data_IF_420772859147
#
_entry.id   IF_420772859147
#
_cell.length_a   1.000
_cell.length_b   1.000
_cell.length_c   1.000
_cell.angle_alpha   90.00
_cell.angle_beta   90.00
_cell.angle_gamma   90.00
#
_symmetry.space_group_name_H-M   'P 1'
#
loop_
_entity.id
_entity.type
_entity.pdbx_description
1 polymer ?
#
# COMPACT_ATOMS: atom_id res chain seq x y z
N UNK A 1 12.32 -18.39 -4.11
CA UNK A 1 13.08 -17.08 -3.62
C UNK A 1 14.35 -17.13 -4.14
N UNK A 2 15.11 -17.95 -4.03
CA UNK A 2 16.63 -18.81 -4.63
C UNK A 2 16.53 -18.73 -6.27
N UNK A 3 15.50 -19.01 -6.80
CA UNK A 3 15.57 -19.56 -8.47
C UNK A 3 15.35 -17.87 -8.89
N UNK A 4 14.43 -16.59 -8.03
CA UNK A 4 14.52 -15.30 -8.69
C UNK A 4 15.68 -14.76 -8.40
N UNK A 5 16.90 -14.77 -7.46
CA UNK A 5 17.61 -14.50 -6.95
C UNK A 5 18.91 -14.70 -8.49
N UNK A 6 19.03 -16.22 -8.67
CA UNK A 6 19.88 -16.73 -9.77
C UNK A 6 19.38 -16.05 -10.76
N UNK A 7 18.52 -15.89 -11.28
CA UNK A 7 18.13 -15.29 -12.39
C UNK A 7 17.92 -13.91 -12.83
N UNK A 8 17.60 -12.87 -11.65
CA UNK A 8 18.74 -12.00 -11.24
C UNK A 8 19.73 -11.28 -11.38
N UNK A 9 20.36 -12.22 -10.96
CA UNK A 9 22.01 -12.37 -10.74
C UNK A 9 22.98 -12.49 -12.39
N UNK A 10 22.12 -13.66 -12.83
CA UNK A 10 22.08 -13.83 -14.02
C UNK A 10 22.06 -13.15 -15.19
N UNK A 11 20.76 -12.55 -15.31
CA UNK A 11 20.56 -11.25 -16.40
C UNK A 11 21.43 -10.08 -15.65
N UNK A 12 21.90 -9.48 -14.81
CA UNK A 12 22.54 -8.30 -14.48
C UNK A 12 24.23 -8.81 -15.00
N UNK A 13 24.66 -9.75 -14.40
CA UNK A 13 26.05 -10.36 -15.23
C UNK A 13 26.10 -10.45 -16.74
N UNK A 14 24.65 -10.76 -17.74
CA UNK A 14 24.87 -10.41 -19.28
C UNK A 14 24.77 -9.22 -19.60
N UNK A 15 24.29 -8.28 -18.33
CA UNK A 15 23.71 -6.90 -18.94
C UNK A 15 25.20 -5.68 -18.70
N UNK A 16 26.03 -6.48 -17.54
CA UNK A 16 27.10 -5.74 -17.38
C UNK A 16 28.52 -5.84 -18.01
N UNK A 17 28.76 -7.28 -18.70
CA UNK A 17 29.74 -7.30 -19.64
C UNK A 17 29.15 -7.26 -20.95
N UNK A 18 29.86 -5.88 -21.39
CA UNK A 18 29.80 -6.06 -23.55
C UNK A 18 30.20 -6.77 -23.92
N UNK A 19 29.85 -8.14 -24.34
CA UNK A 19 29.69 -9.14 -25.56
C UNK A 19 29.32 -8.10 -26.77
N UNK A 20 30.90 -8.69 -27.12
CA UNK A 20 30.97 -7.81 -28.49
C UNK A 20 30.41 -8.86 -29.68
N UNK A 21 28.91 -8.18 -29.61
CA UNK A 21 28.32 -9.33 -30.73
C UNK A 21 27.44 -7.59 -31.64
N UNK A 22 27.36 -8.35 -33.56
CA UNK A 22 27.01 -7.30 -34.19
C UNK A 22 26.24 -6.26 -33.44
N UNK A 23 25.68 -5.13 -34.09
CA UNK A 23 24.63 -4.05 -34.15
C UNK A 23 23.52 -4.95 -34.75
N UNK A 24 22.73 -6.09 -34.17
CA UNK A 24 21.07 -6.22 -34.68
C UNK A 24 20.86 -4.89 -33.87
N UNK A 25 20.04 -4.46 -34.74
CA UNK A 25 18.97 -3.33 -34.15
C UNK A 25 17.78 -3.78 -33.18
N UNK A 26 18.33 -3.45 -32.08
CA UNK A 26 17.45 -4.07 -30.69
C UNK A 26 15.90 -3.42 -31.28
N UNK A 27 14.81 -4.02 -30.79
CA UNK A 27 13.79 -4.16 -31.03
C UNK A 27 12.99 -2.80 -29.97
N UNK A 28 12.23 -1.83 -30.47
CA UNK A 28 11.91 -0.93 -29.56
C UNK A 28 11.27 -1.07 -28.16
N UNK A 29 10.78 -2.62 -28.30
CA UNK A 29 9.98 -3.09 -27.09
C UNK A 29 10.88 -3.78 -26.07
N UNK A 30 12.43 -4.10 -26.28
CA UNK A 30 13.12 -4.04 -25.30
C UNK A 30 14.53 -2.91 -25.04
N UNK A 31 13.93 -1.57 -25.00
CA UNK A 31 14.89 -0.95 -24.97
C UNK A 31 14.09 -0.52 -23.30
N UNK A 32 14.88 -0.65 -22.47
CA UNK A 32 14.82 -0.56 -20.81
C UNK A 32 15.79 0.94 -20.40
N UNK A 33 15.57 1.72 -19.56
CA UNK A 33 16.17 2.70 -18.91
C UNK A 33 17.24 2.06 -18.67
N UNK A 34 18.96 2.77 -19.06
CA UNK A 34 20.04 2.10 -18.99
C UNK A 34 20.29 1.84 -17.30
N UNK A 35 20.95 0.64 -17.20
CA UNK A 35 21.15 -0.16 -16.06
C UNK A 35 21.81 1.13 -15.16
N UNK A 36 22.66 1.98 -15.66
CA UNK A 36 23.57 3.15 -15.08
C UNK A 36 23.06 3.97 -14.33
N UNK A 37 21.85 4.48 -15.07
CA UNK A 37 20.82 5.62 -14.71
C UNK A 37 19.96 5.07 -13.53
N UNK A 38 19.76 3.48 -13.36
CA UNK A 38 18.48 3.40 -12.46
C UNK A 38 19.73 2.97 -11.19
N UNK A 39 21.27 2.72 -11.50
CA UNK A 39 22.29 2.16 -10.42
C UNK A 39 22.31 3.84 -9.69
N UNK A 40 22.91 4.82 -10.41
CA UNK A 40 22.67 6.42 -10.33
C UNK A 40 21.55 6.49 -9.04
N UNK A 41 20.23 6.66 -9.66
CA UNK A 41 19.16 7.02 -8.80
C UNK A 41 19.38 6.27 -7.31
N UNK A 42 19.31 4.84 -7.68
CA UNK A 42 19.24 4.05 -6.28
C UNK A 42 20.56 4.78 -5.29
N UNK A 43 21.91 5.04 -5.95
CA UNK A 43 23.01 5.45 -4.89
C UNK A 43 22.79 6.78 -4.51
N UNK A 44 21.65 7.48 -5.04
CA UNK A 44 21.58 8.85 -4.88
C UNK A 44 19.87 8.66 -4.00
N UNK A 45 19.59 8.20 -3.67
CA UNK A 45 18.64 7.75 -2.68
C UNK A 45 19.09 7.40 -1.82
N UNK A 46 19.75 6.52 -1.99
CA UNK A 46 20.65 6.22 -0.36
C UNK A 46 21.27 6.85 0.45
N UNK A 47 22.46 7.69 -0.54
CA UNK A 47 23.20 9.03 0.11
C UNK A 47 22.25 9.74 0.70
N UNK A 48 21.08 10.12 -0.18
CA UNK A 48 19.92 11.27 0.25
C UNK A 48 19.71 10.83 1.71
N UNK A 49 19.18 9.46 1.72
CA UNK A 49 18.87 8.83 3.34
C UNK A 49 20.21 8.62 4.25
N UNK A 50 21.20 8.65 4.07
CA UNK A 50 22.16 8.10 5.09
C UNK A 50 22.48 9.83 5.43
N UNK A 51 22.82 10.95 4.77
CA UNK A 51 23.45 11.67 4.78
C UNK A 51 22.65 13.08 4.90
N UNK A 52 21.42 13.63 4.43
CA UNK A 52 20.59 14.01 4.59
C UNK A 52 19.63 13.82 6.20
N UNK A 53 19.53 14.27 7.36
CA UNK A 53 19.13 14.65 8.20
C UNK A 53 17.24 14.35 7.93
N UNK A 54 17.02 15.58 7.26
CA UNK A 54 15.56 15.12 6.81
C UNK A 54 14.59 14.01 6.47
N UNK A 55 15.24 13.21 6.02
CA UNK A 55 14.22 11.35 5.77
C UNK A 55 14.63 11.37 7.02
N UNK A 56 15.82 10.79 7.98
CA UNK A 56 15.85 10.32 9.20
C UNK A 56 16.03 11.13 10.39
N UNK A 57 15.56 12.55 10.40
CA UNK A 57 15.11 13.65 11.33
C UNK A 57 15.79 13.27 12.82
N UNK A 58 15.07 12.62 13.07
CA UNK A 58 14.70 11.79 14.53
C UNK A 58 16.55 11.26 14.67
N UNK A 59 17.55 10.98 14.02
CA UNK A 59 18.77 10.12 14.00
C UNK A 59 19.90 10.97 13.83
N UNK A 60 20.40 12.02 15.29
CA UNK A 60 21.22 13.02 15.33
C UNK A 60 22.45 12.35 14.94
N UNK A 61 22.97 11.34 15.02
CA UNK A 61 23.98 10.36 14.46
C UNK A 61 24.19 10.11 13.29
N UNK A 62 25.05 10.81 12.09
CA UNK A 62 25.21 10.50 11.07
C UNK A 62 25.59 8.82 11.01
N UNK A 63 26.16 7.88 11.62
CA UNK A 63 26.07 6.32 11.73
C UNK A 63 25.03 5.52 11.98
N UNK A 64 23.86 6.50 12.77
CA UNK A 64 22.51 5.89 12.91
C UNK A 64 21.82 5.86 11.51
N UNK A 65 21.91 7.15 10.77
CA UNK A 65 21.10 6.95 9.77
C UNK A 65 21.91 6.40 8.63
N UNK A 66 23.56 6.28 8.20
CA UNK A 66 23.93 5.19 7.68
C UNK A 66 23.57 3.70 7.60
N UNK A 67 23.27 3.42 8.90
CA UNK A 67 23.30 1.83 9.58
C UNK A 67 21.27 1.77 8.94
N UNK A 68 20.83 3.01 9.26
CA UNK A 68 19.27 2.97 8.93
C UNK A 68 19.00 3.11 6.96
N UNK A 69 19.80 3.44 6.62
CA UNK A 69 19.90 3.49 4.56
C UNK A 69 20.47 2.00 4.23
N UNK A 70 21.31 1.40 5.54
CA UNK A 70 22.07 0.18 5.13
C UNK A 70 20.50 -0.70 5.15
N UNK A 71 19.55 -0.82 5.97
CA UNK A 71 18.61 -1.98 6.31
C UNK A 71 17.56 -1.59 5.17
N UNK A 72 17.70 -0.04 4.64
CA UNK A 72 16.56 0.35 3.64
C UNK A 72 17.11 -0.74 2.49
N UNK A 73 18.16 -0.71 2.18
CA UNK A 73 19.23 -1.31 0.95
C UNK A 73 18.64 -2.48 0.98
N UNK A 74 18.87 -3.30 2.18
CA UNK A 74 19.29 -4.85 2.53
C UNK A 74 17.00 -5.18 2.30
N UNK A 75 16.13 -4.64 2.85
CA UNK A 75 14.76 -5.14 2.98
C UNK A 75 14.74 -4.72 1.81
N UNK A 76 14.56 -3.82 0.79
CA UNK A 76 13.96 -3.47 -0.19
C UNK A 76 14.85 -4.21 -1.71
N UNK A 77 15.91 -4.67 -0.91
CA UNK A 77 16.90 -5.62 -2.18
C UNK A 77 15.67 -7.02 -2.36
N UNK A 78 15.66 -7.41 -0.68
CA UNK A 78 15.05 -8.64 -1.00
C UNK A 78 13.37 -8.84 -1.25
N UNK A 79 12.81 -7.47 -0.85
CA UNK A 79 11.03 -7.60 -0.93
C UNK A 79 10.72 -6.75 -2.29
N UNK A 80 11.37 -6.01 -3.05
CA UNK A 80 11.31 -5.81 -4.40
C UNK A 80 11.42 -6.90 -5.27
N UNK A 81 12.48 -7.72 -5.32
CA UNK A 81 12.36 -9.39 -5.58
C UNK A 81 11.23 -10.30 -5.48
N UNK A 82 10.64 -10.21 -4.26
CA UNK A 82 9.35 -10.79 -4.18
C UNK A 82 8.37 -10.83 -4.80
N UNK A 83 7.97 -9.30 -4.39
CA UNK A 83 6.68 -8.33 -5.02
C UNK A 83 6.83 -8.82 -6.36
N UNK A 84 7.49 -7.87 -7.28
CA UNK A 84 8.11 -8.30 -8.75
C UNK A 84 7.53 -9.83 -9.20
N UNK A 85 7.85 -10.85 -8.48
CA UNK A 85 7.59 -12.20 -8.65
C UNK A 85 6.07 -12.52 -8.70
N UNK A 86 5.83 -12.01 -6.98
CA UNK A 86 4.03 -11.96 -6.70
C UNK A 86 2.99 -11.38 -7.81
N UNK A 87 3.71 -10.25 -7.80
CA UNK A 87 3.00 -9.64 -8.85
C UNK A 87 2.48 -10.34 -10.37
N UNK A 88 3.69 -10.77 -10.70
CA UNK A 88 3.94 -11.43 -12.17
C UNK A 88 2.95 -12.25 -12.03
N UNK A 89 2.41 -13.17 -10.74
CA UNK A 89 1.49 -14.47 -11.00
C UNK A 89 0.26 -14.15 -10.52
N UNK A 90 0.16 -13.20 -9.45
CA UNK A 90 -0.92 -12.84 -9.16
C UNK A 90 -1.86 -11.48 -8.79
N UNK A 91 -1.05 -10.90 -9.84
CA UNK A 91 -1.58 -9.31 -9.66
C UNK A 91 -0.90 -8.39 -8.34
N UNK A 92 -0.98 -7.19 -8.66
CA UNK A 92 -0.08 -5.95 -7.80
C UNK A 92 -1.69 -5.87 -6.24
N UNK A 93 -3.03 -6.35 -6.96
CA UNK A 93 -4.09 -6.81 -5.65
C UNK A 93 -3.68 -7.64 -4.78
N UNK A 94 -3.03 -8.61 -5.31
CA UNK A 94 -3.04 -10.03 -4.68
C UNK A 94 -1.69 -10.11 -4.24
N UNK A 95 -0.79 -9.01 -3.53
CA UNK A 95 0.83 -8.47 -3.59
C UNK A 95 0.61 -8.45 -2.01
N UNK A 96 1.28 -8.57 -0.87
CA UNK A 96 1.35 -8.78 0.39
C UNK A 96 2.16 -7.90 0.71
N UNK A 97 2.10 -6.75 -0.02
CA UNK A 97 2.83 -5.54 0.77
C UNK A 97 2.86 -5.34 2.20
N UNK A 98 2.01 -5.47 2.97
CA UNK A 98 1.60 -4.78 4.35
C UNK A 98 2.21 -6.06 5.17
N UNK A 99 2.20 -7.52 4.59
CA UNK A 99 3.41 -8.82 5.14
C UNK A 99 4.85 -8.32 5.32
N UNK A 100 5.12 -7.61 4.06
CA UNK A 100 6.47 -6.98 3.67
C UNK A 100 7.17 -5.89 4.95
N UNK A 101 6.32 -5.24 4.77
CA UNK A 101 6.16 -3.82 5.70
C UNK A 101 6.39 -4.42 6.86
N UNK A 102 5.34 -5.27 7.67
CA UNK A 102 5.73 -5.86 9.56
C UNK A 102 6.72 -6.37 9.40
N UNK A 103 7.39 -7.39 8.15
CA UNK A 103 8.40 -7.76 8.32
C UNK A 103 9.62 -6.99 8.37
N UNK A 104 9.82 -5.98 7.54
CA UNK A 104 10.74 -5.22 7.52
C UNK A 104 10.93 -4.32 8.91
N UNK A 105 9.61 -3.98 9.49
CA UNK A 105 9.61 -3.38 10.89
C UNK A 105 9.58 -4.15 11.70
N UNK A 106 9.63 -5.34 12.01
CA UNK A 106 10.39 -6.19 13.07
C UNK A 106 11.86 -6.57 12.95
N UNK A 107 12.02 -6.50 11.41
CA UNK A 107 13.27 -6.81 11.26
C UNK A 107 14.39 -5.83 11.60
N UNK A 108 13.83 -4.12 11.55
CA UNK A 108 14.79 -3.29 11.74
C UNK A 108 14.67 -2.63 13.00
N UNK A 109 13.45 -3.24 13.74
CA UNK A 109 13.43 -2.78 14.99
C UNK A 109 14.18 -3.93 16.02
N UNK A 110 14.53 -5.05 15.36
CA UNK A 110 15.30 -6.00 16.31
C UNK A 110 16.84 -5.49 16.05
N UNK A 111 16.70 -5.49 14.77
CA UNK A 111 18.53 -4.82 14.48
C UNK A 111 18.67 -3.22 15.47
N UNK A 112 17.38 -2.19 15.44
CA UNK A 112 18.06 -1.04 16.96
C UNK A 112 17.74 -1.49 18.03
N UNK A 113 16.98 -2.67 18.44
CA UNK A 113 16.86 -3.01 19.84
C UNK A 113 18.66 -3.98 20.17
N UNK A 114 18.90 -4.70 19.33
CA UNK A 114 20.52 -5.20 19.43
C UNK A 114 21.70 -3.75 19.98
N UNK A 115 21.58 -2.77 18.88
CA UNK A 115 22.29 -1.15 19.39
C UNK A 115 21.59 -0.47 20.46
N UNK A 116 20.29 -1.04 20.84
CA UNK A 116 20.03 0.18 22.15
C UNK A 116 19.21 1.37 21.19
N UNK A 117 18.79 1.64 20.18
CA UNK A 117 17.99 2.55 20.03
C UNK A 117 16.59 2.08 20.19
N UNK A 118 16.37 2.32 21.75
CA UNK A 118 14.86 2.19 21.54
C UNK A 118 13.96 3.28 21.99
N UNK A 119 14.59 4.51 22.11
CA UNK A 119 13.89 6.05 22.27
C UNK A 119 13.00 6.04 21.01
N UNK A 120 12.27 7.00 21.33
CA UNK A 120 11.30 7.65 20.31
C UNK A 120 11.61 8.18 18.86
N UNK A 121 13.17 8.45 18.98
CA UNK A 121 13.91 8.96 17.80
C UNK A 121 14.44 7.03 17.16
N UNK A 122 14.90 6.96 17.60
CA UNK A 122 14.78 4.92 17.37
C UNK A 122 13.38 4.39 16.74
N UNK A 123 12.06 4.65 17.87
CA UNK A 123 10.81 3.99 16.91
C UNK A 123 10.39 4.90 15.88
N UNK A 124 10.68 6.25 15.68
CA UNK A 124 10.25 6.62 14.35
C UNK A 124 11.36 6.49 13.38
N UNK A 125 12.89 6.08 13.49
CA UNK A 125 13.14 5.87 12.23
C UNK A 125 12.92 4.42 11.94
N UNK A 126 12.24 3.45 12.55
CA UNK A 126 12.06 2.14 12.53
C UNK A 126 10.86 2.01 11.42
N UNK A 127 10.09 3.02 11.39
CA UNK A 127 8.92 3.28 10.90
C UNK A 127 9.39 4.12 9.53
N UNK A 128 10.22 4.66 9.34
CA UNK A 128 10.73 5.24 8.64
C UNK A 128 11.30 4.25 7.49
N UNK A 129 11.87 3.40 7.75
CA UNK A 129 12.97 2.28 7.39
C UNK A 129 11.26 1.34 6.96
N UNK A 130 10.58 0.99 7.50
CA UNK A 130 9.36 0.17 7.33
C UNK A 130 8.83 0.73 5.85
N UNK A 131 8.52 2.36 5.82
CA UNK A 131 7.60 2.85 4.96
C UNK A 131 8.74 2.51 3.35
N UNK A 132 9.49 3.37 3.59
CA UNK A 132 10.56 3.19 2.26
C UNK A 132 10.44 1.94 1.59
N UNK A 133 11.08 0.72 2.69
CA UNK A 133 10.58 -0.46 1.61
C UNK A 133 9.48 -0.92 1.30
N UNK A 134 8.41 -0.22 1.90
CA UNK A 134 6.90 -1.00 1.45
C UNK A 134 6.21 -0.32 0.05
N UNK A 135 6.96 1.12 0.10
CA UNK A 135 6.79 1.72 -1.32
C UNK A 135 7.36 1.01 -2.02
N UNK A 136 8.98 0.76 -1.72
CA UNK A 136 10.29 0.01 -2.66
C UNK A 136 9.36 -0.97 -3.37
N UNK A 137 8.62 -2.11 -1.96
CA UNK A 137 8.00 -3.48 -2.96
C UNK A 137 6.55 -2.73 -3.69
N UNK A 138 5.83 -2.19 -3.28
CA UNK A 138 4.59 -1.77 -3.91
C UNK A 138 5.15 -1.38 -5.61
N UNK A 139 6.11 -0.01 -5.57
CA UNK A 139 6.22 0.44 -6.98
C UNK A 139 6.48 -0.72 -7.98
N UNK A 140 7.95 -1.23 -7.24
CA UNK A 140 8.92 -2.33 -7.84
C UNK A 140 7.53 -3.39 -8.62
N UNK A 141 6.39 -3.95 -7.32
CA UNK A 141 5.01 -4.57 -8.00
C UNK A 141 4.65 -3.85 -9.28
N UNK A 142 4.22 -2.92 -8.78
CA UNK A 142 3.24 -2.08 -10.16
C UNK A 142 3.98 -1.64 -11.37
N UNK A 143 5.25 -1.40 -11.23
CA UNK A 143 5.84 -1.14 -12.49
C UNK A 143 6.30 -2.37 -12.88
N UNK A 144 6.52 -3.80 -12.21
CA UNK A 144 6.69 -5.37 -13.24
C UNK A 144 5.18 -5.73 -13.38
N UNK A 145 3.83 -5.65 -13.07
CA UNK A 145 2.80 -5.39 -13.81
C UNK A 145 2.53 -4.23 -15.06
N UNK A 146 2.82 -3.38 -14.90
CA UNK A 146 2.72 -2.25 -16.07
C UNK A 146 3.82 -2.69 -16.92
N UNK A 147 4.98 -3.13 -16.92
CA UNK A 147 5.80 -3.37 -17.96
C UNK A 147 5.46 -4.47 -18.63
N UNK A 148 4.93 -5.35 -17.85
CA UNK A 148 4.13 -6.71 -18.47
C UNK A 148 2.62 -6.03 -19.11
N UNK A 149 2.14 -5.28 -19.01
CA UNK A 149 0.82 -4.66 -19.86
C UNK A 149 1.43 -4.23 -21.33
N UNK A 150 2.58 -2.66 -21.10
CA UNK A 150 3.02 -2.43 -21.56
C UNK A 150 3.84 -3.48 -22.85
N UNK A 151 4.49 -4.60 -22.61
CA UNK A 151 4.92 -5.62 -23.58
C UNK A 151 3.85 -6.10 -24.53
N UNK A 152 2.35 -6.65 -23.59
CA UNK A 152 1.18 -6.81 -24.44
C UNK A 152 1.02 -6.34 -25.70
N UNK A 153 0.74 -4.75 -25.62
CA UNK A 153 0.82 -3.83 -26.05
C UNK A 153 1.31 -3.38 -27.22
N UNK A 154 2.66 -4.24 -27.07
CA UNK A 154 4.36 -3.61 -27.98
C UNK A 154 4.06 -2.06 -27.23
N UNK A 155 4.60 -1.31 -26.23
CA UNK A 155 5.18 0.01 -25.92
C UNK A 155 6.57 -0.09 -25.60
N UNK A 156 7.17 1.01 -25.55
CA UNK A 156 8.80 0.70 -25.30
C UNK A 156 8.90 0.97 -23.93
N UNK A 157 9.19 0.34 -23.62
CA UNK A 157 9.68 -0.16 -22.00
C UNK A 157 10.19 1.25 -21.02
N UNK A 158 11.52 2.03 -21.96
CA UNK A 158 11.77 3.43 -21.41
C UNK A 158 10.69 4.61 -21.27
N UNK A 159 10.14 4.48 -22.00
CA UNK A 159 9.29 5.97 -21.80
C UNK A 159 8.25 5.28 -21.12
N UNK A 160 7.67 3.98 -20.84
CA UNK A 160 7.13 3.93 -19.59
C UNK A 160 7.22 4.15 -18.53
N UNK A 161 8.66 3.64 -18.22
CA UNK A 161 9.17 3.70 -16.81
C UNK A 161 9.22 5.12 -16.37
N UNK A 162 10.18 6.14 -17.54
CA UNK A 162 9.69 7.46 -17.17
C UNK A 162 8.25 8.05 -17.05
N UNK A 163 7.39 8.03 -17.70
CA UNK A 163 6.17 7.86 -17.07
C UNK A 163 5.62 7.47 -15.80
N UNK A 164 5.68 6.41 -15.54
CA UNK A 164 5.94 6.01 -13.79
C UNK A 164 6.54 7.22 -13.05
N UNK A 165 7.87 7.16 -13.14
CA UNK A 165 8.64 8.42 -12.49
C UNK A 165 7.67 9.69 -12.41
N UNK A 166 7.12 9.97 -13.14
CA UNK A 166 6.74 11.49 -13.56
C UNK A 166 5.40 11.69 -12.64
N UNK A 167 4.80 10.24 -12.99
CA UNK A 167 3.65 9.62 -12.10
C UNK A 167 3.63 9.63 -10.82
N UNK A 168 4.60 8.66 -9.91
CA UNK A 168 4.92 8.52 -8.64
C UNK A 168 5.35 10.04 -7.83
N UNK A 169 6.13 10.97 -8.70
CA UNK A 169 6.94 11.62 -8.20
C UNK A 169 5.53 12.63 -7.90
N UNK A 170 4.50 12.85 -9.12
CA UNK A 170 3.09 13.85 -8.81
C UNK A 170 2.62 13.30 -7.50
N UNK A 171 2.22 11.98 -8.01
CA UNK A 171 1.42 11.83 -6.72
C UNK A 171 1.90 11.78 -5.14
N UNK A 172 2.99 11.22 -5.30
CA UNK A 172 3.43 11.58 -3.51
C UNK A 172 3.66 13.09 -3.15
N UNK A 173 3.55 13.86 -4.14
CA UNK A 173 3.36 15.26 -3.64
C UNK A 173 2.14 15.60 -3.39
N UNK A 174 1.44 15.14 -4.05
CA UNK A 174 -0.63 15.95 -3.68
C UNK A 174 -0.86 14.90 -2.52
N UNK A 175 -0.55 13.49 -2.66
CA UNK A 175 -0.77 12.51 -1.21
C UNK A 175 0.04 13.12 0.23
N UNK A 176 1.19 13.43 0.00
CA UNK A 176 1.84 13.98 1.12
C UNK A 176 1.19 15.43 1.47
N UNK A 177 0.73 16.00 0.45
CA UNK A 177 0.20 17.49 0.72
C UNK A 177 -1.04 17.25 1.53
N UNK A 178 -2.20 16.23 0.68
CA UNK A 178 -3.54 16.16 1.72
C UNK A 178 -3.23 15.30 3.06
N UNK A 179 -2.39 14.39 2.62
CA UNK A 179 -2.11 13.94 3.94
C UNK A 179 -1.96 14.97 5.52
N UNK A 180 -0.94 15.96 4.65
CA UNK A 180 -0.35 16.96 6.09
C UNK A 180 -1.25 17.84 6.49
N UNK A 181 -2.69 18.42 5.04
CA UNK A 181 -3.39 19.16 5.07
C UNK A 181 -4.33 18.42 6.08
N UNK A 182 -5.00 16.99 5.90
CA UNK A 182 -5.89 15.76 6.65
C UNK A 182 -5.42 16.56 8.36
N UNK A 183 -4.22 15.80 8.43
CA UNK A 183 -3.47 15.41 9.81
C UNK A 183 -3.65 17.57 10.53
N UNK A 184 -3.71 18.27 10.02
CA UNK A 184 -3.34 19.68 10.66
C UNK A 184 -5.05 20.40 11.02
N UNK A 185 -5.86 19.74 9.86
CA UNK A 185 -7.46 20.25 10.23
C UNK A 185 -8.05 19.45 11.18
N UNK A 186 -7.45 17.88 11.11
CA UNK A 186 -8.57 16.72 11.59
C UNK A 186 -7.92 16.14 12.85
N UNK A 187 -6.49 15.65 12.76
CA UNK A 187 -5.94 14.70 13.62
C UNK A 187 -6.15 13.60 13.36
N UNK A 188 -5.00 12.27 13.14
CA UNK A 188 -5.10 11.04 13.21
C UNK A 188 -5.53 10.36 14.41
N UNK A 189 -6.62 9.58 14.27
CA UNK A 189 -6.78 8.44 15.40
C UNK A 189 -7.96 8.96 16.14
N UNK A 190 -8.29 9.56 15.99
CA UNK A 190 -9.45 10.31 16.37
C UNK A 190 -10.88 9.52 16.01
N UNK A 191 -12.24 9.85 16.59
CA UNK A 191 -13.04 9.27 16.07
C UNK A 191 -13.39 9.82 14.34
N UNK A 192 -12.83 11.12 14.03
CA UNK A 192 -13.40 11.39 12.39
C UNK A 192 -12.58 10.53 11.55
N UNK A 193 -10.83 10.93 11.47
CA UNK A 193 -9.88 10.13 11.52
C UNK A 193 -9.30 8.95 11.96
N UNK A 194 -10.15 7.97 11.81
CA UNK A 194 -9.19 6.63 12.79
C UNK A 194 -8.00 6.22 12.10
N UNK A 195 -7.23 5.90 12.84
CA UNK A 195 -5.74 5.64 11.75
C UNK A 195 -5.77 3.45 12.59
N UNK A 196 -6.45 2.88 12.23
CA UNK A 196 -6.11 1.34 12.96
C UNK A 196 -4.82 1.07 11.81
N UNK A 197 -4.69 0.87 11.30
CA UNK A 197 -3.30 0.52 10.32
C UNK A 197 -1.97 1.29 10.87
N UNK A 198 -2.19 2.49 11.07
CA UNK A 198 -0.37 3.18 12.02
C UNK A 198 -0.38 3.19 12.84
N UNK A 199 -1.78 2.11 13.91
CA UNK A 199 -1.85 1.96 15.47
C UNK A 199 -1.29 0.30 15.48
N UNK A 200 -1.78 -0.56 14.45
CA UNK A 200 -1.24 -1.48 14.19
C UNK A 200 0.52 -1.30 14.87
N UNK A 201 1.10 -0.36 13.76
CA UNK A 201 2.42 -0.49 13.18
C UNK A 201 3.34 0.08 14.63
N UNK A 202 2.26 0.73 14.71
CA UNK A 202 2.93 1.64 16.60
C UNK A 202 3.01 0.49 17.52
N UNK A 203 2.04 -0.42 17.83
CA UNK A 203 2.15 -1.24 18.53
C UNK A 203 3.39 -2.51 18.16
N UNK A 204 3.17 -2.94 17.44
CA UNK A 204 4.64 -3.79 16.95
C UNK A 204 6.05 -3.46 16.69
N UNK A 205 5.89 -2.18 16.80
CA UNK A 205 7.55 -1.67 17.36
C UNK A 205 7.40 -1.16 18.29
N UNK A 206 6.75 -0.89 18.97
CA UNK A 206 6.51 -0.31 20.61
C UNK A 206 6.72 -2.00 21.85
N UNK A 207 5.89 -2.76 20.87
CA UNK A 207 6.47 -4.52 21.95
C UNK A 207 7.72 -5.15 21.14
N UNK A 208 8.40 -5.02 19.90
CA UNK A 208 9.50 -5.18 20.11
C UNK A 208 10.58 -4.22 20.59
N UNK A 209 10.85 -2.92 20.55
CA UNK A 209 12.19 -2.41 21.25
C UNK A 209 11.82 -2.32 22.41
N UNK A 210 10.40 -1.96 23.07
CA UNK A 210 9.89 -2.07 24.77
C UNK A 210 10.29 -3.58 25.34
N UNK A 211 10.37 -4.65 24.49
CA UNK A 211 10.67 -5.81 24.59
C UNK A 211 9.17 -6.35 26.03
N UNK A 212 8.45 -5.79 25.36
CA UNK A 212 6.42 -5.98 25.53
C UNK A 212 5.61 -6.51 24.92
N UNK A 213 6.55 -7.58 23.38
CA UNK A 213 5.54 -8.20 22.49
C UNK A 213 5.20 -9.40 22.52
N UNK A 214 4.16 -9.86 23.09
CA UNK A 214 3.78 -11.31 23.33
C UNK A 214 4.15 -12.37 22.82
N UNK A 215 5.29 -12.73 22.46
CA UNK A 215 5.70 -13.66 21.25
C UNK A 215 4.75 -15.23 21.49
N UNK A 216 4.35 -15.54 22.50
CA UNK A 216 3.10 -16.44 22.38
C UNK A 216 1.91 -16.25 21.06
N UNK A 217 1.55 -14.36 21.46
CA UNK A 217 0.46 -14.43 20.68
C UNK A 217 1.05 -14.37 19.26
N UNK A 218 1.80 -14.01 18.74
CA UNK A 218 2.70 -13.97 17.14
C UNK A 218 2.75 -15.35 17.14
N UNK A 219 3.09 -15.91 17.89
CA UNK A 219 3.51 -17.39 17.56
C UNK A 219 2.09 -18.16 17.43
N UNK A 220 0.96 -18.00 17.90
CA UNK A 220 -0.34 -18.53 18.01
C UNK A 220 -1.03 -18.12 16.50
N UNK A 221 -0.79 -16.90 16.08
CA UNK A 221 -1.15 -15.92 14.54
C UNK A 221 -0.33 -16.64 13.85
N UNK A 222 0.51 -17.09 13.77
CA UNK A 222 1.22 -18.01 12.34
C UNK A 222 0.73 -19.24 12.51
N UNK A 223 0.63 -19.91 13.90
CA UNK A 223 -0.02 -21.25 13.83
C UNK A 223 -1.57 -21.29 12.56
N UNK A 224 -2.18 -20.18 13.28
CA UNK A 224 -3.74 -19.69 12.32
C UNK A 224 -3.35 -19.53 11.16
N UNK A 225 -2.24 -18.68 10.61
CA UNK A 225 -2.13 -18.78 8.96
C UNK A 225 -1.43 -19.96 8.89
N UNK A 226 -0.80 -20.92 9.37
CA UNK A 226 -0.55 -21.95 8.45
C UNK A 226 -1.81 -23.14 8.27
N UNK A 227 -2.73 -22.93 9.15
CA UNK A 227 -3.61 -23.53 9.15
C UNK A 227 -5.14 -23.38 8.46
N UNK A 228 -4.87 -21.71 8.38
CA UNK A 228 -5.19 -21.61 7.33
C UNK A 228 -5.11 -21.77 5.58
N UNK A 229 -3.98 -21.71 5.59
CA UNK A 229 -2.94 -22.01 4.42
C UNK A 229 -2.88 -23.95 4.18
N UNK A 230 -3.43 -24.22 4.85
CA UNK A 230 -3.82 -25.75 5.28
C UNK A 230 -5.21 -25.92 4.41
N UNK A 231 -5.78 -25.38 5.48
CA UNK A 231 -7.50 -25.32 4.65
C UNK A 231 -7.48 -24.64 3.32
N UNK A 232 -6.94 -24.24 2.65
CA UNK A 232 -6.46 -23.27 1.31
C UNK A 232 -7.49 -22.27 1.50
N UNK A 233 -8.00 -21.36 2.82
CA UNK A 233 -8.46 -20.51 2.84
C UNK A 233 -7.36 -19.34 2.87
N UNK A 234 -7.73 -17.82 2.48
CA UNK A 234 -6.16 -17.10 2.00
C UNK A 234 -6.44 -16.15 3.43
N UNK A 235 -5.38 -16.39 3.93
CA UNK A 235 -4.90 -16.14 5.65
C UNK A 235 -4.72 -14.24 5.27
N UNK A 236 -4.48 -13.81 4.81
CA UNK A 236 -4.21 -12.48 4.34
C UNK A 236 -5.72 -11.89 4.57
N UNK A 237 -7.30 -11.98 4.19
CA UNK A 237 -8.20 -11.51 4.04
C UNK A 237 -8.68 -12.04 5.87
N UNK A 238 -8.33 -13.25 6.09
CA UNK A 238 -8.31 -13.46 7.87
C UNK A 238 -7.98 -13.02 8.04
N UNK A 239 -6.94 -12.28 8.63
CA UNK A 239 -5.83 -11.67 9.39
C UNK A 239 -6.63 -10.05 9.51
N UNK A 240 -6.49 -9.48 8.40
CA UNK A 240 -7.24 -8.46 8.04
C UNK A 240 -8.66 -8.33 8.62
N UNK A 241 -9.74 -9.60 8.51
CA UNK A 241 -10.86 -9.32 9.11
C UNK A 241 -10.88 -9.35 10.89
N UNK A 242 -9.57 -9.28 11.32
CA UNK A 242 -9.74 -10.02 12.80
C UNK A 242 -8.93 -8.74 13.09
N UNK A 243 -7.88 -7.72 13.16
CA UNK A 243 -7.81 -6.27 13.40
C UNK A 243 -8.55 -4.95 13.12
N UNK A 244 -9.08 -5.12 11.75
CA UNK A 244 -10.10 -4.26 11.63
C UNK A 244 -11.10 -4.49 12.49
N UNK A 245 -11.67 -2.54 13.06
CA UNK A 245 -12.75 -2.04 13.21
C UNK A 245 -14.34 -3.15 12.91
N UNK A 246 -14.93 -3.19 13.36
CA UNK A 246 -16.26 -4.26 12.95
C UNK A 246 -17.12 -3.11 12.04
N UNK A 247 -17.01 -1.83 12.35
CA UNK A 247 -17.48 -1.03 11.41
C UNK A 247 -17.01 -0.82 9.85
N UNK A 248 -15.42 -0.92 10.09
CA UNK A 248 -15.16 -1.01 8.54
C UNK A 248 -15.28 -2.19 7.98
N UNK A 249 -15.05 -3.44 8.46
CA UNK A 249 -15.47 -4.99 8.10
C UNK A 249 -16.73 -4.97 7.59
N UNK A 250 -17.80 -3.82 8.03
CA UNK A 250 -19.44 -4.32 7.56
C UNK A 250 -19.78 -3.82 6.36
N UNK A 251 -19.10 -2.86 5.83
CA UNK A 251 -19.35 -2.45 4.75
C UNK A 251 -18.57 -3.15 3.29
N UNK A 252 -17.75 -3.88 3.54
CA UNK A 252 -16.80 -4.69 2.69
C UNK A 252 -17.43 -5.82 2.51
N UNK A 253 -18.07 -6.79 3.56
CA UNK A 253 -18.86 -7.91 3.68
C UNK A 253 -20.46 -7.47 3.24
N UNK A 254 -21.02 -6.74 3.51
CA UNK A 254 -22.08 -6.15 2.83
C UNK A 254 -21.80 -6.56 1.15
N UNK A 255 -20.67 -5.44 0.56
CA UNK A 255 -20.04 -5.22 -0.64
C UNK A 255 -20.01 -6.72 -1.44
N UNK A 256 -19.43 -7.65 -0.59
CA UNK A 256 -19.16 -9.33 -1.23
C UNK A 256 -20.15 -9.90 -1.10
N UNK A 257 -21.32 -10.05 -0.11
CA UNK A 257 -22.59 -10.33 -0.16
C UNK A 257 -23.50 -9.64 -1.57
N UNK A 258 -23.29 -8.85 -1.67
CA UNK A 258 -24.42 -7.96 -3.00
C UNK A 258 -23.56 -8.67 -3.74
N UNK A 259 -22.10 -8.99 -4.30
CA UNK A 259 -21.26 -9.31 -5.32
C UNK A 259 -21.36 -11.16 -5.68
N UNK A 260 -21.95 -11.89 -4.42
CA UNK A 260 -21.70 -13.13 -4.46
C UNK A 260 -23.53 -13.60 -4.85
N UNK A 261 -24.25 -12.71 -4.56
CA UNK A 261 -25.90 -12.80 -4.51
C UNK A 261 -26.08 -12.45 -6.18
N UNK A 262 -25.68 -11.58 -6.96
CA UNK A 262 -25.22 -11.06 -8.32
C UNK A 262 -24.71 -12.09 -9.47
N UNK A 263 -23.59 -12.89 -8.90
CA UNK A 263 -22.84 -14.49 -9.22
C UNK A 263 -23.53 -15.23 -9.57
N UNK A 264 -24.42 -15.70 -8.84
CA UNK A 264 -25.35 -16.92 -8.28
C UNK A 264 -26.55 -16.41 -9.73
N UNK A 265 -27.15 -15.51 -9.92
CA UNK A 265 -27.84 -15.07 -10.62
C UNK A 265 -27.58 -14.10 -12.07
N UNK A 266 -25.98 -14.68 -12.16
CA UNK A 266 -25.97 -14.26 -13.64
C UNK A 266 -26.67 -15.15 -14.39
N UNK A 267 -27.10 -15.58 -15.67
CA UNK A 267 -27.25 -16.60 -16.77
C UNK A 267 -26.27 -17.26 -17.02
N UNK A 268 -25.32 -16.32 -17.77
CA UNK A 268 -23.94 -16.36 -18.72
C UNK A 268 -22.65 -16.38 -17.51
N UNK A 269 -21.29 -16.42 -18.06
CA UNK A 269 -20.27 -16.25 -17.18
C UNK A 269 -19.90 -14.72 -18.08
N UNK A 270 -20.17 -14.32 -19.46
CA UNK A 270 -20.11 -12.72 -19.36
C UNK A 270 -20.57 -11.57 -19.06
N UNK A 271 -22.01 -12.24 -18.56
CA UNK A 271 -23.17 -10.94 -18.10
C UNK A 271 -22.56 -11.26 -16.30
N UNK A 272 -21.87 -12.18 -15.75
CA UNK A 272 -21.36 -12.22 -14.61
C UNK A 272 -20.14 -11.54 -14.82
N UNK A 273 -19.50 -11.55 -15.58
CA UNK A 273 -18.18 -10.37 -15.53
C UNK A 273 -17.84 -8.80 -15.87
N UNK A 274 -20.17 -8.53 -16.93
CA UNK A 274 -20.01 -7.52 -16.78
C UNK A 274 -20.83 -6.63 -15.47
N UNK A 275 -21.32 -7.73 -14.94
CA UNK A 275 -21.67 -6.85 -13.60
C UNK A 275 -20.73 -7.10 -12.70
N UNK A 276 -19.82 -7.54 -12.03
CA UNK A 276 -18.56 -7.26 -11.51
C UNK A 276 -17.59 -6.19 -11.75
N UNK A 277 -17.46 -6.14 -13.36
CA UNK A 277 -16.77 -5.07 -13.50
C UNK A 277 -17.47 -3.67 -13.26
N UNK A 278 -18.52 -3.69 -13.53
CA UNK A 278 -19.32 -2.50 -13.29
C UNK A 278 -19.42 -1.79 -11.70
N UNK A 279 -19.52 -3.15 -10.77
CA UNK A 279 -19.76 -3.06 -9.61
C UNK A 279 -18.45 -2.48 -8.95
N UNK A 280 -17.00 -2.87 -9.77
CA UNK A 280 -16.25 -2.30 -9.03
C UNK A 280 -15.48 -1.34 -9.77
N UNK A 281 -16.16 -0.83 -10.52
CA UNK A 281 -16.51 0.95 -11.28
C UNK A 281 -16.49 1.57 -10.54
N UNK A 282 -17.77 1.56 -10.30
CA UNK A 282 -19.06 2.25 -9.33
C UNK A 282 -18.46 2.32 -7.83
N UNK A 283 -17.73 0.94 -7.45
CA UNK A 283 -17.23 0.85 -5.84
C UNK A 283 -16.27 2.05 -5.83
N UNK A 284 -15.38 2.12 -6.90
CA UNK A 284 -13.86 2.75 -6.42
C UNK A 284 -14.02 3.72 -7.16
N UNK A 285 -15.56 4.29 -8.00
CA UNK A 285 -15.97 5.71 -8.21
C UNK A 285 -15.86 6.45 -6.96
N UNK A 286 -17.47 5.59 -5.98
CA UNK A 286 -17.28 6.15 -4.59
C UNK A 286 -16.40 6.29 -3.69
N UNK A 287 -15.08 5.32 -3.61
CA UNK A 287 -13.96 5.45 -3.04
C UNK A 287 -13.42 6.65 -2.99
N UNK A 288 -13.07 6.59 -4.37
CA UNK A 288 -12.13 8.09 -4.64
C UNK A 288 -13.01 9.26 -5.39
N UNK A 289 -14.53 9.12 -5.36
CA UNK A 289 -15.04 10.38 -5.01
C UNK A 289 -14.95 10.99 -4.16
N UNK A 290 -14.97 9.89 -2.52
CA UNK A 290 -15.25 10.24 -1.39
C UNK A 290 -13.69 10.71 -0.52
N UNK A 291 -12.78 9.88 -1.32
CA UNK A 291 -11.60 10.41 -0.66
C UNK A 291 -11.11 11.66 -1.23
N UNK A 292 -11.73 12.30 -2.88
CA UNK A 292 -11.37 13.75 -2.86
C UNK A 292 -12.26 14.49 -2.59
N UNK A 293 -13.68 14.59 -2.29
CA UNK A 293 -14.41 15.06 -1.57
C UNK A 293 -13.61 15.48 -0.36
N UNK A 294 -13.32 14.80 0.68
CA UNK A 294 -12.61 15.22 2.40
C UNK A 294 -11.64 15.51 2.23
N UNK A 295 -10.52 15.70 1.14
CA UNK A 295 -9.56 16.59 0.55
C UNK A 295 -10.15 18.03 0.36
N UNK A 296 -11.29 18.21 -0.36
CA UNK A 296 -11.91 19.48 -0.54
C UNK A 296 -12.60 20.08 0.68
N UNK A 297 -12.81 19.21 1.52
CA UNK A 297 -13.74 20.08 2.57
C UNK A 297 -12.06 20.37 3.42
N UNK A 298 -11.27 19.57 3.92
CA UNK A 298 -10.01 19.62 4.78
C UNK A 298 -9.05 21.44 4.19
N UNK A 299 -9.15 21.47 2.60
CA UNK A 299 -8.99 22.36 2.35
C UNK A 299 -9.95 24.02 2.33
N UNK A 300 -11.08 23.41 2.39
CA UNK A 300 -12.45 24.82 2.86
C UNK A 300 -11.79 24.91 4.44
N UNK A 301 -12.11 24.16 5.29
CA UNK A 301 -11.25 24.12 6.75
C UNK A 301 -10.40 24.76 6.64
N UNK A 302 -9.05 24.49 6.39
CA UNK A 302 -7.98 24.92 6.37
C UNK A 302 -8.18 26.63 6.08
N UNK A 303 -8.60 26.82 5.13
CA UNK A 303 -9.12 28.29 5.22
C UNK A 303 -9.90 29.13 5.68
N UNK A 304 -10.54 28.44 5.95
CA UNK A 304 -11.58 29.43 7.03
C UNK A 304 -11.24 28.54 7.87
N UNK A 305 -10.04 28.03 9.03
CA UNK A 305 -9.92 28.31 10.20
C UNK A 305 -10.85 27.55 11.19
N UNK A 306 -11.97 26.90 10.45
CA UNK A 306 -13.24 26.13 11.02
C UNK A 306 -13.65 25.16 10.05
N UNK A 307 -14.01 24.07 10.51
CA UNK A 307 -14.79 23.01 9.74
C UNK A 307 -16.20 23.33 9.27
N UNK A 308 -16.25 23.52 8.17
CA UNK A 308 -17.18 24.08 7.44
C UNK A 308 -18.48 22.94 8.29
N UNK A 309 -19.55 24.02 8.94
CA UNK A 309 -21.02 23.61 8.81
C UNK A 309 -21.53 22.99 8.19
N UNK A 310 -21.56 21.36 8.19
CA UNK A 310 -22.40 20.57 7.48
C UNK A 310 -23.89 20.93 8.09
N UNK A 311 -24.60 20.41 6.24
CA UNK A 311 -26.19 20.27 6.54
C UNK A 311 -27.06 19.45 8.13
N UNK A 312 -25.79 19.04 8.89
CA UNK A 312 -26.33 18.64 10.19
C UNK A 312 -27.42 17.27 10.04
N UNK A 313 -27.94 16.89 10.96
CA UNK A 313 -28.68 15.79 11.21
C UNK A 313 -29.83 16.02 12.24
N UNK A 314 -29.67 17.19 12.88
CA UNK A 314 -30.61 17.44 13.88
C UNK A 314 -31.51 18.05 13.77
N UNK A 315 -31.92 18.70 12.35
CA UNK A 315 -33.39 18.44 11.91
C UNK A 315 -33.87 17.63 12.26
N UNK A 316 -33.60 16.43 12.10
CA UNK A 316 -34.30 15.22 11.69
C UNK A 316 -34.97 14.82 12.75
N UNK A 317 -34.95 15.84 14.09
CA UNK A 317 -35.49 15.36 15.62
C UNK A 317 -34.27 14.20 16.61
N UNK A 318 -34.90 13.50 16.89
CA UNK A 318 -34.19 12.68 18.22
C UNK A 318 -33.33 11.63 17.91
N UNK A 319 -32.04 11.26 18.25
CA UNK A 319 -31.22 10.28 17.27
C UNK A 319 -31.60 9.24 16.77
N UNK A 320 -32.69 8.54 17.15
CA UNK A 320 -32.98 7.22 16.30
C UNK A 320 -33.71 7.47 15.55
N UNK A 321 -34.70 8.76 15.11
CA UNK A 321 -35.08 9.44 13.99
C UNK A 321 -34.08 9.53 12.64
N UNK A 322 -33.08 9.74 13.32
CA UNK A 322 -31.66 10.15 12.38
C UNK A 322 -30.99 9.08 11.56
N UNK A 323 -30.83 7.92 12.70
CA UNK A 323 -30.52 6.40 12.75
C UNK A 323 -31.59 6.18 11.67
N UNK A 324 -32.89 6.04 11.53
CA UNK A 324 -33.75 6.16 10.76
C UNK A 324 -33.69 6.31 9.10
N UNK A 325 -33.79 7.54 9.07
CA UNK A 325 -33.05 8.40 8.20
C UNK A 325 -32.02 8.00 7.76
N UNK A 326 -31.33 7.48 8.03
CA UNK A 326 -29.78 7.31 7.75
C UNK A 326 -29.85 5.91 7.10
N UNK A 327 -30.61 4.84 7.44
CA UNK A 327 -30.41 3.81 6.96
C UNK A 327 -31.58 3.91 5.93
N UNK A 328 -32.85 4.54 5.28
CA UNK A 328 -33.41 4.65 4.89
C UNK A 328 -32.93 4.98 3.12
N UNK A 329 -31.70 6.41 3.34
CA UNK A 329 -30.93 6.81 2.37
C UNK A 329 -30.19 6.07 2.36
N UNK A 330 -29.20 4.89 3.35
CA UNK A 330 -28.59 4.28 2.92
C UNK A 330 -29.18 3.03 1.91
N UNK A 331 -30.12 2.37 2.15
CA UNK A 331 -31.57 1.46 1.35
C UNK A 331 -31.30 1.92 0.13
N UNK A 332 -31.73 3.27 0.09
CA UNK A 332 -32.13 4.09 -1.70
C UNK A 332 -30.75 3.94 -2.03
N UNK A 333 -29.44 4.42 -1.79
CA UNK A 333 -28.12 4.29 -2.10
C UNK A 333 -27.92 2.82 -2.87
N UNK A 334 -28.38 1.86 -1.92
CA UNK A 334 -27.72 0.87 -1.70
C UNK A 334 -28.70 0.20 -3.13
N UNK A 335 -30.01 0.25 -2.92
CA UNK A 335 -31.08 0.28 -4.38
C UNK A 335 -30.86 0.50 -5.60
N UNK A 336 -30.43 1.76 -5.32
CA UNK A 336 -29.62 2.29 -6.82
C UNK A 336 -28.22 1.88 -7.48
N UNK A 337 -27.41 1.33 -6.41
CA UNK A 337 -26.03 1.46 -7.20
C UNK A 337 -26.29 -0.45 -7.50
N UNK A 338 -27.58 -1.22 -6.61
CA UNK A 338 -27.95 -2.51 -6.85
C UNK A 338 -28.50 -2.35 -8.57
N UNK A 339 -29.52 -1.39 -8.89
CA UNK A 339 -30.31 -1.57 -10.03
C UNK A 339 -29.16 -0.94 -11.16
N UNK A 340 -27.95 -0.26 -10.78
CA UNK A 340 -27.00 -0.03 -11.62
C UNK A 340 -26.40 -0.91 -12.55
N UNK A 341 -25.89 -2.03 -11.25
CA UNK A 341 -25.04 -3.37 -11.84
C UNK A 341 -26.15 -4.26 -12.50
N UNK A 342 -27.45 -3.71 -12.42
CA UNK A 342 -28.07 -5.26 -13.38
C UNK A 342 -28.28 -4.78 -14.42
N UNK A 343 -28.54 -3.79 -14.71
CA UNK A 343 -28.75 -2.67 -16.38
C UNK A 343 -27.86 -2.66 -16.57
#
# INVERSE_FOLDING_TARGET
MLQSFRIAAGQLSERVVPGSSMQATTPRTSHDLPLKVVGIGILLVVTVLALVPAPFGALESTLQRVSAAILVVIFSFFFVTVASRIVGLVGVTSNPTSGMTIASLLGTAGVFLVMGWTDMTGKAAALTVGCVVAIAASIAGDTSQDLKTGFLLGATPRRQQIGELVGVLTSATFVCLSVLLLAETFGFGGEELPAPQATLMKLVIDGVLDQSLPWGLVAIGGLIAIACELFKIPSLPFAVGVYLPVATMTPVFLGGAIRWFFARRAKNKEQEIERRDRGVLLGSGFVGGEGLLGVAIAGVAFVQSKKPDGFGTGWLGPDWMVQIGGLIGFGLLLTWFVRRIRG
#
